data_IF_481413828334
#
_entry.id   IF_481413828334
#
_cell.length_a   1.000
_cell.length_b   1.000
_cell.length_c   1.000
_cell.angle_alpha   90.00
_cell.angle_beta   90.00
_cell.angle_gamma   90.00
#
_symmetry.space_group_name_H-M   'P 1'
#
loop_
_entity.id
_entity.type
_entity.pdbx_description
1 polymer ?
#
# COMPACT_ATOMS: atom_id res chain seq x y z
N UNK A 1 16.57 1.13 86.01
CA UNK A 1 17.12 1.08 84.78
C UNK A 1 16.15 -0.35 83.98
N UNK A 2 15.11 -0.37 83.13
CA UNK A 2 14.29 -1.04 83.16
C UNK A 2 14.44 -1.59 81.73
N UNK A 3 15.06 -2.62 81.22
CA UNK A 3 15.45 -3.14 79.57
C UNK A 3 14.29 -3.86 78.92
N UNK A 4 13.62 -2.61 78.56
CA UNK A 4 12.02 -3.42 77.71
C UNK A 4 12.58 -3.99 76.07
N UNK A 5 11.89 -5.18 76.39
CA UNK A 5 12.42 -6.41 75.50
C UNK A 5 11.15 -6.15 74.35
N UNK A 6 11.45 -6.10 72.91
CA UNK A 6 10.38 -5.72 72.00
C UNK A 6 10.39 -7.25 71.37
N UNK A 7 9.14 -8.12 71.58
CA UNK A 7 8.90 -9.11 70.94
C UNK A 7 8.34 -8.77 69.70
N UNK A 8 8.85 -9.24 68.77
CA UNK A 8 8.35 -8.96 67.43
C UNK A 8 6.99 -10.02 66.85
N UNK A 9 6.25 -9.28 66.83
CA UNK A 9 4.88 -9.96 66.57
C UNK A 9 4.94 -11.30 65.83
N UNK A 10 3.60 -12.06 65.67
CA UNK A 10 3.86 -13.34 64.78
C UNK A 10 3.04 -12.76 63.43
N UNK A 11 3.71 -13.09 61.96
CA UNK A 11 3.73 -12.95 60.57
C UNK A 11 2.75 -13.67 60.27
N UNK A 12 1.40 -12.63 59.61
CA UNK A 12 0.08 -13.88 59.70
C UNK A 12 0.37 -14.01 58.24
N UNK A 13 -0.13 -15.45 57.76
CA UNK A 13 -0.28 -16.30 56.77
C UNK A 13 -1.28 -15.92 55.93
N UNK A 14 -0.88 -15.06 55.17
CA UNK A 14 -2.17 -14.23 53.84
C UNK A 14 -1.70 -15.76 52.38
N UNK A 15 -3.11 -16.42 53.19
CA UNK A 15 -3.62 -17.15 52.51
C UNK A 15 -3.19 -17.17 50.93
N UNK A 16 -2.52 -18.01 50.01
CA UNK A 16 -1.95 -17.83 48.82
C UNK A 16 -3.78 -18.07 48.04
N UNK A 17 -3.65 -16.68 47.30
CA UNK A 17 -4.77 -16.61 46.46
C UNK A 17 -5.14 -17.75 45.42
N UNK A 18 -6.61 -18.69 45.52
CA UNK A 18 -6.63 -19.79 43.93
C UNK A 18 -6.15 -19.34 43.27
N UNK A 19 -5.40 -20.75 42.57
CA UNK A 19 -5.31 -20.78 41.15
C UNK A 19 -6.34 -20.49 40.08
N UNK A 20 -5.91 -20.07 39.09
CA UNK A 20 -6.99 -18.85 37.94
C UNK A 20 -7.54 -20.91 37.44
N UNK A 21 -8.40 -20.63 37.14
CA UNK A 21 -9.54 -21.84 36.50
C UNK A 21 -8.76 -22.15 35.20
N UNK A 22 -8.18 -23.74 34.96
CA UNK A 22 -7.55 -24.05 33.67
C UNK A 22 -8.19 -23.29 32.10
N UNK A 23 -7.49 -23.30 31.69
CA UNK A 23 -8.28 -22.38 30.49
C UNK A 23 -8.24 -23.69 29.54
N UNK A 24 -9.88 -23.93 28.67
CA UNK A 24 -10.09 -25.44 28.38
C UNK A 24 -9.06 -25.31 26.93
N UNK A 25 -8.61 -26.64 26.77
CA UNK A 25 -7.65 -26.76 25.61
C UNK A 25 -8.60 -26.61 24.27
N UNK A 26 -7.62 -25.39 23.36
CA UNK A 26 -8.51 -24.88 22.25
C UNK A 26 -8.70 -26.38 21.15
N UNK A 27 -9.94 -26.87 20.48
CA UNK A 27 -9.56 -27.42 19.62
C UNK A 27 -8.79 -27.26 18.61
N UNK A 28 -7.90 -28.51 18.12
CA UNK A 28 -7.00 -28.25 16.99
C UNK A 28 -7.39 -28.29 15.71
N UNK A 29 -8.17 -27.68 15.44
CA UNK A 29 -8.43 -27.26 13.84
C UNK A 29 -7.40 -28.06 13.24
N UNK A 30 -8.56 -28.77 11.82
CA UNK A 30 -7.54 -29.49 10.97
C UNK A 30 -5.81 -28.92 10.36
N UNK A 31 -5.19 -29.55 10.12
CA UNK A 31 -3.65 -29.21 9.91
C UNK A 31 -4.45 -28.89 7.85
N UNK A 32 -4.47 -27.92 7.78
CA UNK A 32 -4.23 -27.48 6.30
C UNK A 32 -3.28 -27.92 5.53
N UNK A 33 -3.53 -28.66 4.28
CA UNK A 33 -2.34 -29.06 3.89
C UNK A 33 -1.20 -28.33 3.55
N UNK A 34 0.02 -27.90 3.94
CA UNK A 34 1.10 -27.16 4.45
C UNK A 34 1.07 -26.76 2.73
N UNK A 35 0.93 -25.71 2.73
CA UNK A 35 1.50 -25.09 1.05
C UNK A 35 2.84 -25.29 0.83
N UNK A 36 3.24 -26.16 0.00
CA UNK A 36 4.86 -26.33 -0.11
C UNK A 36 5.54 -24.74 -0.58
N UNK A 37 6.27 -25.24 -0.01
CA UNK A 37 7.57 -23.51 -0.41
C UNK A 37 7.60 -23.45 -1.76
N UNK A 38 7.73 -22.61 -2.87
CA UNK A 38 7.85 -22.45 -4.01
C UNK A 38 9.74 -22.36 -4.38
N UNK A 39 10.01 -23.73 -4.81
CA UNK A 39 11.71 -23.54 -4.79
C UNK A 39 12.25 -22.53 -4.67
N UNK A 40 13.25 -22.42 -4.09
CA UNK A 40 14.27 -20.87 -4.30
C UNK A 40 13.21 -19.69 -3.17
N UNK A 41 12.13 -19.31 -3.09
CA UNK A 41 11.98 -18.46 -2.31
C UNK A 41 12.27 -18.57 -0.72
N UNK A 42 12.62 -19.77 -0.45
CA UNK A 42 12.57 -19.96 0.95
C UNK A 42 13.86 -19.77 1.36
N UNK A 43 14.63 -19.52 0.26
CA UNK A 43 16.30 -19.13 0.16
C UNK A 43 16.75 -18.19 0.79
N UNK A 44 16.19 -16.91 0.39
CA UNK A 44 16.07 -15.49 0.42
C UNK A 44 16.36 -14.69 1.61
N UNK A 45 17.29 -14.20 2.28
CA UNK A 45 17.02 -13.44 3.52
C UNK A 45 15.88 -12.62 3.76
N UNK A 46 15.30 -12.53 4.91
CA UNK A 46 14.07 -11.39 5.00
C UNK A 46 14.90 -9.82 5.08
N UNK A 47 16.13 -9.31 5.31
CA UNK A 47 16.56 -8.34 5.05
C UNK A 47 16.52 -7.74 2.90
N UNK A 48 16.56 -8.37 2.61
CA UNK A 48 16.85 -8.92 1.13
C UNK A 48 15.73 -8.64 0.66
N UNK A 49 14.52 -9.31 0.83
CA UNK A 49 12.99 -9.15 0.23
C UNK A 49 12.85 -7.70 0.94
N UNK A 50 12.98 -7.25 2.14
CA UNK A 50 12.86 -5.97 2.73
C UNK A 50 12.99 -5.10 1.88
N UNK A 51 14.14 -4.98 1.46
CA UNK A 51 14.85 -4.22 0.57
C UNK A 51 14.39 -3.46 -0.99
N UNK A 52 14.37 -5.29 -1.43
CA UNK A 52 13.55 -5.05 -2.78
C UNK A 52 12.18 -4.83 -2.84
N UNK A 53 11.53 -4.80 -1.65
CA UNK A 53 10.52 -3.91 -1.49
C UNK A 53 10.97 -2.35 -1.33
N UNK A 54 11.48 -2.03 -0.58
CA UNK A 54 11.86 -0.45 -0.22
C UNK A 54 11.92 0.11 -1.63
N UNK A 55 13.04 -0.88 -2.07
CA UNK A 55 13.64 -0.08 -3.83
C UNK A 55 12.56 0.05 -4.47
N UNK A 56 11.90 -1.27 -4.86
CA UNK A 56 9.82 -0.95 -5.68
C UNK A 56 9.68 0.07 -5.13
N UNK A 57 9.56 0.13 -3.51
CA UNK A 57 8.10 0.91 -3.72
C UNK A 57 8.14 2.19 -3.53
N UNK A 58 9.99 2.70 -3.65
CA UNK A 58 10.17 3.57 -3.86
C UNK A 58 10.22 4.67 -5.11
N UNK A 59 10.37 3.39 -6.28
CA UNK A 59 10.49 3.65 -7.64
C UNK A 59 8.74 4.07 -7.45
N UNK A 60 7.38 3.24 -7.32
CA UNK A 60 6.51 3.88 -7.42
C UNK A 60 6.31 5.15 -6.52
N UNK A 61 6.38 5.46 -5.75
CA UNK A 61 6.10 6.43 -4.77
C UNK A 61 6.95 7.87 -5.80
N UNK A 62 7.72 7.75 -6.36
CA UNK A 62 8.10 8.64 -7.22
C UNK A 62 7.24 8.41 -8.55
N UNK A 63 6.77 7.36 -9.01
CA UNK A 63 5.80 7.58 -10.58
C UNK A 63 4.77 7.99 -10.21
N UNK A 64 3.74 7.14 -8.82
CA UNK A 64 2.36 7.82 -8.35
C UNK A 64 2.45 9.59 -9.14
N UNK A 65 3.32 9.58 -8.11
CA UNK A 65 3.48 11.57 -8.19
C UNK A 65 3.92 11.78 -9.66
N UNK A 66 4.97 11.67 -10.21
CA UNK A 66 4.72 12.02 -11.68
C UNK A 66 3.73 11.85 -12.40
N UNK A 67 2.89 10.54 -12.31
CA UNK A 67 1.98 10.27 -13.34
C UNK A 67 0.72 11.50 -12.36
N UNK A 68 0.24 11.67 -11.61
CA UNK A 68 -0.47 12.45 -10.97
C UNK A 68 -0.35 13.83 -11.78
N UNK A 69 0.97 14.29 -11.56
CA UNK A 69 0.83 15.56 -12.39
C UNK A 69 0.81 15.15 -13.77
N UNK A 70 0.68 14.41 -14.60
CA UNK A 70 0.93 14.01 -16.16
C UNK A 70 -1.02 14.10 -16.37
N UNK A 71 -1.52 13.27 -15.14
CA UNK A 71 -2.97 12.88 -15.45
C UNK A 71 -3.85 14.76 -14.82
N UNK A 72 -3.68 15.82 -14.07
CA UNK A 72 -3.41 16.88 -14.32
C UNK A 72 -3.89 18.14 -15.28
N UNK A 73 -3.15 17.48 -16.61
CA UNK A 73 -3.08 18.29 -17.77
C UNK A 73 -4.09 17.71 -18.54
N UNK A 74 -5.57 17.02 -17.68
CA UNK A 74 -6.59 16.89 -18.38
C UNK A 74 -7.39 18.26 -18.44
N UNK A 75 -6.89 18.76 -17.29
CA UNK A 75 -7.65 20.31 -17.08
C UNK A 75 -7.59 21.30 -18.35
N UNK A 76 -6.49 20.91 -19.02
CA UNK A 76 -5.52 21.68 -20.28
C UNK A 76 -6.41 21.84 -21.42
N UNK A 77 -7.29 21.12 -21.14
CA UNK A 77 -8.29 20.25 -22.77
C UNK A 77 -7.51 18.78 -23.76
N UNK A 78 -8.68 18.93 -24.46
CA UNK A 78 -8.15 17.27 -25.02
C UNK A 78 -6.77 17.46 -25.89
N UNK A 79 -6.38 18.51 -27.07
CA UNK A 79 -5.44 19.02 -27.39
C UNK A 79 -4.23 18.67 -26.73
N UNK A 80 -3.58 19.50 -25.48
CA UNK A 80 -2.98 19.29 -24.93
C UNK A 80 -2.55 18.01 -23.69
N UNK A 81 -3.57 17.13 -23.64
CA UNK A 81 -3.75 16.01 -22.93
C UNK A 81 -2.62 14.97 -23.95
N UNK A 82 -3.47 15.13 -24.90
CA UNK A 82 -2.80 13.71 -25.94
C UNK A 82 -1.91 14.62 -26.64
N UNK A 83 -1.42 15.65 -26.69
CA UNK A 83 -0.13 15.84 -26.87
C UNK A 83 1.18 15.63 -25.64
N UNK A 84 0.93 15.37 -24.73
CA UNK A 84 1.23 14.89 -23.53
C UNK A 84 1.63 13.53 -23.68
N UNK A 85 0.61 12.99 -24.23
CA UNK A 85 0.56 11.55 -24.08
C UNK A 85 1.14 10.94 -25.33
N UNK A 86 1.43 12.03 -26.43
CA UNK A 86 2.22 11.50 -27.89
C UNK A 86 3.53 12.00 -27.21
N UNK A 87 3.90 13.01 -26.30
CA UNK A 87 5.41 13.41 -26.20
C UNK A 87 5.67 11.96 -25.47
N UNK A 88 5.28 11.36 -24.61
CA UNK A 88 5.60 10.27 -23.81
C UNK A 88 6.00 8.91 -24.78
N UNK A 89 4.95 8.91 -25.91
CA UNK A 89 5.34 7.84 -26.92
C UNK A 89 6.85 8.43 -27.99
N UNK A 90 7.10 9.89 -27.99
CA UNK A 90 8.37 9.90 -28.88
C UNK A 90 9.18 10.52 -27.81
N UNK A 91 9.13 10.76 -26.81
CA UNK A 91 10.75 10.99 -25.82
C UNK A 91 11.29 10.10 -26.12
N UNK A 92 12.52 10.56 -26.66
CA UNK A 92 14.11 10.21 -26.87
C UNK A 92 14.09 9.98 -28.64
N UNK A 93 13.13 10.57 -29.41
CA UNK A 93 13.38 10.68 -30.77
C UNK A 93 13.86 12.28 -31.53
N UNK A 94 15.15 12.36 -32.13
CA UNK A 94 14.98 10.92 -33.44
C UNK A 94 16.18 9.96 -32.49
N UNK A 95 17.02 9.93 -31.37
CA UNK A 95 17.86 9.66 -31.07
C UNK A 95 17.86 8.19 -30.92
N UNK A 96 16.70 7.46 -30.07
CA UNK A 96 16.09 6.45 -29.57
C UNK A 96 14.39 6.01 -30.63
N UNK A 97 14.60 4.94 -30.79
CA UNK A 97 12.84 4.92 -31.30
C UNK A 97 12.23 4.87 -30.93
N UNK A 98 10.98 5.27 -31.24
CA UNK A 98 9.43 5.54 -30.89
C UNK A 98 9.08 4.84 -29.48
N UNK A 99 8.90 5.32 -28.64
CA UNK A 99 8.34 3.91 -27.69
C UNK A 99 9.28 3.26 -26.70
N UNK A 100 10.63 3.86 -26.72
CA UNK A 100 11.86 2.95 -25.70
C UNK A 100 11.74 3.30 -24.91
N UNK A 101 11.58 4.43 -24.42
CA UNK A 101 11.87 4.88 -22.51
C UNK A 101 10.64 4.85 -22.35
N UNK A 102 9.00 5.02 -22.97
CA UNK A 102 7.99 4.41 -22.50
C UNK A 102 8.18 2.80 -22.10
N UNK A 103 8.17 2.02 -23.12
CA UNK A 103 8.44 0.82 -23.14
C UNK A 103 9.86 -0.06 -21.53
N UNK A 104 10.24 0.91 -21.94
CA UNK A 104 11.98 0.62 -20.57
C UNK A 104 11.00 1.53 -19.61
N UNK A 105 10.24 2.28 -19.00
CA UNK A 105 9.51 2.48 -17.89
C UNK A 105 8.61 1.61 -17.73
N UNK A 106 7.82 0.57 -18.56
CA UNK A 106 6.55 -0.82 -18.21
C UNK A 106 7.71 -1.39 -17.58
N UNK A 107 8.41 -1.63 -18.04
CA UNK A 107 9.80 -3.22 -18.02
C UNK A 107 10.03 -2.82 -17.02
N UNK A 108 10.50 -1.41 -16.36
CA UNK A 108 10.92 -1.26 -14.64
C UNK A 108 9.66 -0.99 -13.52
N UNK A 109 8.66 -0.68 -13.81
CA UNK A 109 7.03 -0.73 -13.10
C UNK A 109 6.96 -2.23 -13.61
N UNK A 110 6.90 -2.61 -14.21
CA UNK A 110 6.39 -4.16 -14.53
C UNK A 110 7.09 -5.14 -13.59
N UNK A 111 8.46 -4.97 -13.52
CA UNK A 111 9.18 -5.67 -12.22
C UNK A 111 9.63 -5.08 -10.70
N UNK A 112 9.43 -3.79 -11.00
CA UNK A 112 9.01 -3.33 -9.75
C UNK A 112 7.46 -3.84 -8.96
N UNK A 113 6.39 -3.92 -9.60
CA UNK A 113 5.37 -4.55 -9.24
C UNK A 113 5.53 -6.27 -8.82
N UNK A 114 5.94 -6.97 -9.58
CA UNK A 114 6.44 -8.23 -9.36
C UNK A 114 7.38 -8.12 -8.08
N UNK A 115 8.74 -7.41 -7.49
CA UNK A 115 9.17 -7.45 -6.32
C UNK A 115 8.14 -6.61 -5.25
N UNK A 116 7.71 -5.97 -5.41
CA UNK A 116 7.14 -5.15 -4.48
C UNK A 116 5.69 -6.08 -4.25
N UNK A 117 5.02 -6.32 -4.85
CA UNK A 117 3.89 -7.93 -4.38
C UNK A 117 4.37 -8.93 -4.53
N UNK A 118 5.68 -9.73 -5.41
CA UNK A 118 6.03 -10.91 -4.37
C UNK A 118 6.73 -10.73 -2.91
N UNK A 119 7.12 -9.85 -2.70
CA UNK A 119 7.81 -9.64 -1.54
C UNK A 119 7.38 -9.66 -0.15
N UNK A 120 5.81 -8.57 -0.70
CA UNK A 120 4.60 -8.45 0.57
C UNK A 120 3.98 -10.26 0.76
N UNK A 121 3.55 -10.91 -0.49
CA UNK A 121 3.21 -12.16 -0.05
C UNK A 121 4.31 -13.20 0.66
N UNK A 122 5.30 -13.17 0.01
CA UNK A 122 6.78 -13.62 0.96
C UNK A 122 6.51 -13.48 2.19
N UNK A 123 7.05 -11.89 2.58
CA UNK A 123 6.40 -11.75 3.74
C UNK A 123 5.36 -12.10 4.68
N UNK A 124 4.19 -12.12 4.20
CA UNK A 124 2.54 -12.27 4.66
C UNK A 124 2.98 -14.00 5.04
N UNK A 125 3.06 -14.58 4.41
CA UNK A 125 3.44 -16.08 4.53
C UNK A 125 4.59 -16.34 5.56
N UNK A 126 5.73 -15.90 5.73
CA UNK A 126 6.67 -15.97 6.73
C UNK A 126 6.02 -15.84 7.90
N UNK A 127 5.35 -14.32 8.37
CA UNK A 127 4.52 -14.06 9.26
C UNK A 127 3.50 -15.09 9.59
N UNK A 128 2.87 -15.50 8.89
CA UNK A 128 1.37 -16.56 9.00
C UNK A 128 2.31 -17.78 9.92
N UNK A 129 3.11 -18.02 9.43
CA UNK A 129 4.07 -19.46 9.83
C UNK A 129 4.58 -19.19 11.17
N UNK A 130 5.50 -18.33 11.40
CA UNK A 130 5.62 -17.73 12.63
C UNK A 130 4.88 -17.64 13.86
N UNK A 131 3.55 -17.11 13.66
CA UNK A 131 2.56 -16.74 14.28
C UNK A 131 1.55 -18.42 14.54
N UNK A 132 1.92 -19.26 13.61
CA UNK A 132 1.00 -20.31 14.34
C UNK A 132 -0.39 -20.00 13.45
N UNK A 133 -1.06 -18.78 12.80
CA UNK A 133 -2.52 -18.89 12.97
C UNK A 133 -2.23 -17.82 11.33
N UNK A 134 -3.78 -18.67 10.75
CA UNK A 134 -3.90 -17.75 9.20
C UNK A 134 -4.30 -16.61 9.59
N UNK A 135 -5.10 -16.64 10.68
CA UNK A 135 -6.06 -15.20 10.93
C UNK A 135 -4.69 -14.47 11.84
N UNK A 136 -5.05 -12.89 11.48
CA UNK A 136 -4.34 -11.76 12.39
C UNK A 136 -4.53 -12.64 14.03
N UNK A 137 -3.86 -12.19 15.10
CA UNK A 137 -4.31 -12.31 16.64
C UNK A 137 -4.98 -11.49 16.91
N UNK A 138 -6.33 -12.07 17.32
CA UNK A 138 -7.68 -11.07 17.85
C UNK A 138 -7.07 -10.75 19.08
N UNK A 139 -5.74 -9.86 19.17
CA UNK A 139 -5.09 -9.32 20.16
C UNK A 139 -6.15 -8.49 21.27
N UNK A 140 -6.75 -8.95 22.81
CA UNK A 140 -7.09 -7.96 23.57
C UNK A 140 -6.95 -6.74 23.46
N UNK A 141 -8.00 -6.37 22.61
CA UNK A 141 -8.17 -4.58 22.37
C UNK A 141 -7.41 -3.92 23.94
N UNK A 142 -6.57 -3.12 24.29
CA UNK A 142 -6.67 -2.03 25.67
C UNK A 142 -8.10 -1.25 25.01
N UNK A 143 -9.04 -1.70 25.98
CA UNK A 143 -10.38 -0.58 26.31
C UNK A 143 -9.82 0.73 26.24
N UNK A 144 -9.89 1.99 25.24
CA UNK A 144 -9.91 3.28 25.40
C UNK A 144 -8.62 4.02 25.12
N UNK A 145 -7.76 2.83 24.13
CA UNK A 145 -6.76 4.17 23.40
C UNK A 145 -7.61 4.55 21.80
N UNK A 146 -7.59 5.72 21.70
CA UNK A 146 -7.81 6.42 20.55
C UNK A 146 -7.25 5.48 19.48
N UNK A 147 -7.15 4.98 18.76
CA UNK A 147 -6.70 4.75 17.50
C UNK A 147 -5.87 5.98 16.60
N UNK A 148 -4.74 6.31 16.69
CA UNK A 148 -4.16 7.05 15.85
C UNK A 148 -4.41 6.60 14.50
N UNK A 149 -4.34 7.60 13.63
CA UNK A 149 -4.19 7.44 12.14
C UNK A 149 -3.40 6.29 11.17
N UNK A 150 -2.24 6.27 12.02
CA UNK A 150 -1.00 5.94 11.94
C UNK A 150 -0.96 4.26 11.87
N UNK A 151 -1.27 3.76 13.35
CA UNK A 151 -1.92 2.53 13.48
C UNK A 151 -2.98 1.77 12.74
N UNK A 152 -4.10 2.60 11.40
CA UNK A 152 -4.69 2.36 10.94
C UNK A 152 -4.28 1.68 10.01
N UNK A 153 -3.33 3.13 9.52
CA UNK A 153 -2.40 2.80 7.97
C UNK A 153 -1.97 1.47 8.21
N UNK A 154 -1.13 1.07 9.17
CA UNK A 154 -0.20 0.04 9.42
C UNK A 154 -1.05 -1.24 9.10
N UNK A 155 -2.26 -1.54 10.09
CA UNK A 155 -3.30 -2.48 9.61
C UNK A 155 -3.74 -2.54 8.29
N UNK A 156 -4.03 -1.65 7.61
CA UNK A 156 -4.20 -1.31 6.04
C UNK A 156 -3.36 -1.91 5.34
N UNK A 157 -2.53 -1.83 5.10
CA UNK A 157 -1.49 -1.86 4.42
C UNK A 157 -1.55 -3.19 3.37
N UNK A 158 -1.78 -4.88 4.05
CA UNK A 158 -2.16 -5.54 3.17
C UNK A 158 -3.45 -5.59 2.47
N UNK A 159 -4.61 -5.13 3.10
CA UNK A 159 -5.80 -4.33 2.41
C UNK A 159 -5.59 -3.53 1.41
N UNK A 160 -5.11 -2.64 1.41
CA UNK A 160 -4.10 -1.81 0.40
C UNK A 160 -3.78 -1.91 -0.49
N UNK A 161 -3.16 -2.47 -0.18
CA UNK A 161 -1.98 -3.61 -1.18
C UNK A 161 -3.12 -4.24 -2.42
N UNK A 162 -3.54 -4.79 -1.52
CA UNK A 162 -4.79 -6.12 -2.34
C UNK A 162 -5.94 -4.73 -3.26
N UNK A 163 -6.26 -3.87 -2.40
CA UNK A 163 -6.88 -3.28 -3.63
C UNK A 163 -6.35 -2.40 -4.52
N UNK A 164 -4.77 -1.87 -4.47
CA UNK A 164 -4.21 -1.28 -5.71
C UNK A 164 -3.65 -2.16 -6.35
N UNK A 165 -3.31 -3.78 -6.00
CA UNK A 165 -2.94 -4.21 -7.18
C UNK A 165 -4.17 -4.56 -8.07
N UNK A 166 -5.06 -5.04 -7.70
CA UNK A 166 -6.72 -5.24 -8.49
C UNK A 166 -6.62 -3.95 -9.77
N UNK A 167 -6.21 -2.74 -8.91
CA UNK A 167 -6.63 -1.59 -9.49
C UNK A 167 -5.78 -1.17 -10.41
N UNK A 168 -4.72 -1.79 -10.22
CA UNK A 168 -3.46 -1.73 -11.11
C UNK A 168 -3.90 -2.51 -12.49
N UNK A 169 -4.15 -3.50 -12.32
CA UNK A 169 -4.99 -4.53 -13.63
C UNK A 169 -5.71 -3.92 -14.24
N UNK A 170 -6.86 -3.15 -13.43
CA UNK A 170 -8.07 -2.57 -13.98
C UNK A 170 -7.77 -1.38 -14.77
N UNK A 171 -6.64 -0.79 -14.11
CA UNK A 171 -6.38 0.35 -14.72
C UNK A 171 -5.58 0.43 -16.28
N UNK A 172 -4.75 -0.44 -16.29
CA UNK A 172 -4.10 -0.97 -17.38
C UNK A 172 -4.87 -1.48 -18.35
N UNK A 173 -5.92 -2.49 -17.70
CA UNK A 173 -7.19 -3.27 -18.80
C UNK A 173 -7.78 -1.86 -19.16
N UNK A 174 -8.08 -0.84 -18.48
CA UNK A 174 -9.40 0.33 -18.87
C UNK A 174 -9.17 1.23 -19.87
N UNK A 175 -7.41 2.05 -19.45
CA UNK A 175 -6.87 2.60 -20.04
C UNK A 175 -5.49 2.65 -20.75
N UNK A 176 -5.18 1.41 -20.71
CA UNK A 176 -4.04 0.78 -21.74
C UNK A 176 -4.26 0.36 -22.61
N UNK A 177 -5.04 -1.16 -22.68
CA UNK A 177 -5.18 -1.94 -23.40
C UNK A 177 -6.59 -2.21 -24.09
N UNK A 178 -7.40 -1.61 -23.26
CA UNK A 178 -8.68 -0.95 -23.61
C UNK A 178 -9.04 -2.10 -23.91
N UNK A 179 -9.22 -3.52 -22.80
CA UNK A 179 -9.59 -4.66 -22.95
C UNK A 179 -11.08 -4.84 -22.36
N UNK A 180 -11.83 -5.13 -22.47
CA UNK A 180 -13.12 -5.72 -22.38
C UNK A 180 -12.84 -6.48 -21.25
N UNK A 181 -14.12 -6.49 -20.25
CA UNK A 181 -15.19 -5.66 -19.99
C UNK A 181 -15.11 -3.99 -19.09
N UNK A 182 -13.67 -4.60 -19.01
CA UNK A 182 -13.28 -3.09 -17.90
C UNK A 182 -13.06 -1.71 -18.76
N UNK A 183 -12.62 -1.63 -20.33
CA UNK A 183 -12.63 -0.58 -20.81
C UNK A 183 -13.58 0.07 -21.15
N UNK A 184 -13.99 1.04 -21.86
CA UNK A 184 -15.57 1.77 -22.25
C UNK A 184 -15.96 1.29 -23.68
N UNK A 185 -16.73 1.13 -24.15
CA UNK A 185 -17.06 0.89 -25.21
C UNK A 185 -16.48 2.15 -26.61
N UNK A 186 -16.17 3.28 -25.87
CA UNK A 186 -16.09 4.09 -26.83
C UNK A 186 -14.37 4.45 -26.62
N UNK A 187 -14.03 3.48 -26.64
CA UNK A 187 -12.38 3.10 -26.23
C UNK A 187 -11.40 2.87 -27.61
N UNK A 188 -10.56 4.40 -28.14
CA UNK A 188 -9.97 4.16 -29.31
C UNK A 188 -8.55 4.48 -28.95
N UNK A 189 -7.49 3.32 -29.34
CA UNK A 189 -6.77 3.52 -29.45
C UNK A 189 -5.60 5.28 -29.92
N UNK A 190 -4.44 5.91 -29.15
CA UNK A 190 -4.36 6.99 -29.41
C UNK A 190 -5.09 8.41 -28.63
N UNK A 191 -6.15 7.84 -28.32
CA UNK A 191 -7.28 9.21 -27.80
C UNK A 191 -7.13 8.97 -26.56
N UNK A 192 -6.28 9.36 -25.66
CA UNK A 192 -5.61 9.45 -24.47
C UNK A 192 -7.32 10.05 -23.92
N UNK A 193 -7.41 11.27 -23.78
CA UNK A 193 -8.34 12.62 -23.18
C UNK A 193 -9.57 11.40 -23.58
N UNK A 194 -10.44 11.43 -24.55
CA UNK A 194 -11.74 10.49 -24.74
C UNK A 194 -11.74 9.22 -24.13
N UNK A 195 -10.58 8.39 -23.79
CA UNK A 195 -10.55 7.32 -23.10
C UNK A 195 -10.70 7.34 -21.82
N UNK A 196 -9.84 8.98 -21.14
CA UNK A 196 -10.17 8.75 -19.61
C UNK A 196 -11.59 9.58 -19.59
N UNK A 197 -11.98 10.02 -20.51
CA UNK A 197 -13.26 10.78 -19.85
C UNK A 197 -14.69 9.93 -20.64
N UNK A 198 -14.74 9.11 -21.14
CA UNK A 198 -15.26 8.03 -21.69
C UNK A 198 -15.48 7.02 -20.35
N UNK A 199 -14.15 6.52 -19.71
CA UNK A 199 -13.96 5.69 -18.91
C UNK A 199 -14.79 6.11 -17.40
N UNK A 200 -14.54 7.13 -17.08
CA UNK A 200 -14.81 8.27 -15.83
C UNK A 200 -16.07 8.65 -15.74
N UNK A 201 -16.59 8.58 -16.85
CA UNK A 201 -18.34 9.04 -16.93
C UNK A 201 -19.31 8.08 -16.79
N UNK A 202 -18.63 6.79 -16.49
CA UNK A 202 -19.14 5.30 -15.62
C UNK A 202 -18.97 5.30 -14.40
N UNK A 203 -19.90 5.76 -13.44
CA UNK A 203 -20.41 6.45 -11.66
C UNK A 203 -19.63 5.20 -11.21
N UNK A 204 -19.58 3.52 -11.12
CA UNK A 204 -19.08 2.54 -11.03
C UNK A 204 -17.60 2.44 -11.27
N UNK A 205 -17.16 2.91 -11.93
CA UNK A 205 -15.90 3.37 -12.50
C UNK A 205 -15.52 4.60 -11.48
N UNK A 206 -15.70 5.56 -11.87
CA UNK A 206 -15.25 7.12 -11.12
C UNK A 206 -15.08 6.47 -10.06
N UNK A 207 -16.39 5.56 -9.00
CA UNK A 207 -15.85 5.32 -7.51
C UNK A 207 -14.99 4.22 -7.33
N UNK A 208 -14.52 3.20 -7.95
CA UNK A 208 -13.44 2.40 -8.05
C UNK A 208 -12.39 3.15 -7.64
N UNK A 209 -12.09 4.14 -8.51
CA UNK A 209 -10.72 5.52 -8.58
C UNK A 209 -10.77 5.84 -7.68
N UNK A 210 -11.75 6.62 -7.22
CA UNK A 210 -11.58 7.49 -5.68
C UNK A 210 -11.32 6.50 -4.89
N UNK A 211 -11.96 5.11 -4.45
CA UNK A 211 -11.56 4.11 -3.50
C UNK A 211 -9.94 4.07 -3.26
N UNK A 212 -9.68 3.28 -4.86
CA UNK A 212 -7.90 2.94 -5.18
C UNK A 212 -7.08 4.79 -4.69
N UNK A 213 -7.59 6.02 -4.47
CA UNK A 213 -6.83 6.90 -4.53
C UNK A 213 -7.23 6.72 -2.89
N UNK A 214 -8.23 6.73 -2.23
CA UNK A 214 -8.05 6.65 -0.70
C UNK A 214 -6.91 5.19 -0.06
N UNK A 215 -6.96 4.05 -1.00
CA UNK A 215 -6.53 3.18 -0.38
C UNK A 215 -5.09 3.24 -0.91
N UNK A 216 -4.39 4.03 -1.97
CA UNK A 216 -3.43 4.59 -2.13
C UNK A 216 -2.35 5.91 -0.94
N UNK A 217 -3.02 6.58 -0.62
CA UNK A 217 -3.22 7.62 0.25
C UNK A 217 -2.35 6.81 1.69
N UNK A 218 -3.45 5.82 1.92
CA UNK A 218 -3.74 5.12 3.16
C UNK A 218 -1.96 4.44 3.11
N UNK A 219 -1.78 4.07 2.01
CA UNK A 219 -0.65 2.84 1.25
C UNK A 219 0.77 3.57 1.24
N UNK A 220 1.04 4.89 1.06
CA UNK A 220 1.77 5.84 1.00
C UNK A 220 2.48 6.38 2.40
N UNK A 221 1.47 7.29 3.38
CA UNK A 221 1.38 7.53 4.46
C UNK A 221 2.36 6.47 5.65
N UNK A 222 1.97 4.76 5.34
CA UNK A 222 2.94 3.98 6.01
C UNK A 222 3.79 3.48 5.18
N UNK A 223 3.67 3.23 4.23
CA UNK A 223 5.14 2.89 3.02
C UNK A 223 6.23 3.70 3.03
N UNK A 224 6.49 4.93 2.81
CA UNK A 224 7.27 5.89 2.89
C UNK A 224 8.25 5.59 3.69
N UNK A 225 7.66 6.01 5.27
CA UNK A 225 8.23 5.76 6.23
C UNK A 225 9.16 4.36 6.57
N UNK A 226 8.62 3.12 5.85
CA UNK A 226 9.01 1.91 6.32
C UNK A 226 9.62 2.08 5.20
N UNK A 227 9.71 2.52 3.46
CA UNK A 227 11.03 2.29 3.04
C UNK A 227 12.37 3.31 3.57
N UNK A 228 11.99 4.39 4.65
CA UNK A 228 13.35 5.09 5.35
C UNK A 228 14.04 4.25 6.65
N UNK A 229 13.02 3.50 6.70
CA UNK A 229 13.55 2.38 8.12
C UNK A 229 14.35 1.53 7.55
N UNK A 230 13.62 0.91 6.66
CA UNK A 230 14.52 -0.36 5.88
C UNK A 230 15.73 -0.27 5.56
N UNK A 231 15.88 1.20 4.75
CA UNK A 231 17.27 1.53 4.11
C UNK A 231 18.06 2.19 5.03
N UNK A 232 17.77 2.27 6.56
CA UNK A 232 18.59 3.37 7.68
C UNK A 232 18.19 4.64 7.47
N UNK A 233 17.76 5.32 6.77
CA UNK A 233 17.95 6.53 5.99
C UNK A 233 16.95 7.75 7.81
N UNK A 234 15.87 6.38 8.34
CA UNK A 234 15.73 7.08 9.52
C UNK A 234 15.86 7.14 10.64
N UNK A 235 17.21 7.30 11.09
CA UNK A 235 18.00 7.11 12.51
C UNK A 235 17.71 7.53 13.26
N UNK A 236 16.82 9.48 13.76
CA UNK A 236 16.33 9.84 14.58
C UNK A 236 14.93 9.72 14.75
N UNK A 237 14.56 10.50 16.06
CA UNK A 237 13.11 10.22 16.02
C UNK A 237 12.44 11.58 15.19
N UNK A 238 13.10 12.73 15.38
CA UNK A 238 13.27 14.08 14.78
C UNK A 238 12.75 13.38 12.99
N UNK A 239 14.00 12.81 12.37
CA UNK A 239 13.86 11.98 11.02
C UNK A 239 12.60 11.32 10.90
N UNK A 240 12.27 10.49 11.61
CA UNK A 240 10.78 9.71 11.48
C UNK A 240 9.66 10.88 11.51
N UNK A 241 9.84 11.37 12.34
CA UNK A 241 8.28 12.28 12.26
C UNK A 241 8.48 13.53 11.16
N UNK A 242 9.42 13.74 10.69
CA UNK A 242 9.17 14.70 9.28
C UNK A 242 9.20 13.91 8.36
N UNK A 243 9.60 12.40 8.26
CA UNK A 243 9.41 11.41 7.07
C UNK A 243 7.73 11.02 7.06
N UNK A 244 7.18 10.86 8.53
CA UNK A 244 5.59 10.62 8.22
C UNK A 244 4.71 12.15 7.69
N UNK A 245 4.99 13.33 8.51
CA UNK A 245 4.45 14.37 7.91
C UNK A 245 4.48 14.64 6.38
N UNK A 246 5.85 14.31 6.04
CA UNK A 246 6.22 14.20 4.40
C UNK A 246 5.64 13.09 3.47
N UNK A 247 5.19 12.07 4.03
CA UNK A 247 4.19 10.93 3.26
C UNK A 247 2.84 11.22 3.48
N UNK A 248 2.57 12.07 4.58
CA UNK A 248 0.87 11.92 4.78
C UNK A 248 0.51 13.37 3.89
N UNK A 249 1.16 14.10 3.71
CA UNK A 249 1.12 15.63 2.85
C UNK A 249 1.27 15.22 1.03
N UNK A 250 2.67 14.38 0.92
CA UNK A 250 2.56 13.40 -0.22
C UNK A 250 0.84 12.60 -0.59
N UNK A 251 0.93 12.02 0.00
CA UNK A 251 -0.30 10.73 -0.21
C UNK A 251 -1.66 11.31 -0.13
N UNK A 252 -2.04 12.60 0.64
CA UNK A 252 -2.82 13.47 0.49
C UNK A 252 -2.85 14.11 -0.65
N UNK A 253 -1.72 14.85 -0.89
CA UNK A 253 -1.62 15.62 -1.89
C UNK A 253 -2.02 14.65 -3.26
N UNK A 254 -1.64 13.62 -3.94
CA UNK A 254 -1.84 12.16 -4.88
C UNK A 254 -2.86 11.74 -4.95
N UNK A 255 -3.58 11.65 -3.91
CA UNK A 255 -4.96 11.01 -3.66
C UNK A 255 -6.24 12.35 -4.32
N UNK A 256 -5.76 13.57 -3.30
CA UNK A 256 -7.05 14.64 -3.73
C UNK A 256 -6.54 14.88 -5.26
N UNK A 257 -5.44 15.44 -6.04
CA UNK A 257 -5.09 15.65 -6.94
C UNK A 257 -6.04 14.69 -8.15
N UNK A 258 -5.79 13.26 -7.92
CA UNK A 258 -5.92 12.51 -8.63
C UNK A 258 -7.57 12.22 -8.51
N UNK A 259 -8.51 12.04 -7.60
CA UNK A 259 -9.83 12.52 -6.95
C UNK A 259 -10.23 13.37 -7.77
N UNK A 260 -9.77 14.66 -8.04
CA UNK A 260 -10.72 15.53 -8.68
C UNK A 260 -11.11 15.68 -9.85
N UNK A 261 -10.03 14.23 -10.87
CA UNK A 261 -10.70 14.10 -11.92
C UNK A 261 -11.64 13.55 -12.61
N UNK A 262 -11.98 12.12 -11.81
CA UNK A 262 -13.67 11.31 -11.68
C UNK A 262 -14.52 12.49 -11.36
N UNK A 263 -14.29 13.41 -10.48
CA UNK A 263 -15.18 14.21 -9.58
C UNK A 263 -15.64 15.83 -11.44
N UNK A 264 -14.54 15.95 -11.68
CA UNK A 264 -14.56 17.12 -12.56
C UNK A 264 -15.05 16.33 -13.97
N UNK A 265 -15.07 14.84 -14.40
CA UNK A 265 -15.93 14.43 -15.58
C UNK A 265 -17.33 14.80 -15.08
N UNK A 266 -17.39 13.29 -13.84
CA UNK A 266 -19.06 13.25 -13.50
C UNK A 266 -19.68 14.66 -13.71
N UNK A 267 -19.34 15.64 -13.19
CA UNK A 267 -19.82 17.18 -12.59
C UNK A 267 -19.64 17.59 -14.39
N UNK A 268 -19.39 17.31 -15.40
CA UNK A 268 -19.12 17.62 -16.58
C UNK A 268 -18.11 19.10 -17.21
N UNK A 269 -17.37 19.46 -16.02
CA UNK A 269 -16.31 20.49 -15.89
C UNK A 269 -15.18 19.49 -16.80
N UNK A 270 -14.73 18.82 -17.42
CA UNK A 270 -14.01 18.10 -18.13
C UNK A 270 -14.73 17.12 -19.29
N UNK A 271 -15.11 17.01 -20.43
CA UNK A 271 -15.91 16.43 -21.26
C UNK A 271 -14.86 16.05 -22.70
#
# INVERSE_FOLDING_TARGET
MNAVTDSPAPATDRARPPAPPAVPARPRLPELPALRPLPGLSAVPTPDVKLAMAGSGAVFSGYVLVHMLGNLKVYQGPEKFDAYAELLRTAGAPVLPRGTLLWGARAVLTASLLAHAGGAAVLTVRARRANGTLLPPRGRRPRGRRRSPWAVAKRSMRSTGGVLGLFTLFHVLDLTLGARPAASRDFAPGSAHANLVASLSRPPVAAAYALAMAALAAHLVHGIPEIAHDTGLAGTPAAQRRLRIAAAVLGAAVAAGNTTIPVAVLTGRVR
#
